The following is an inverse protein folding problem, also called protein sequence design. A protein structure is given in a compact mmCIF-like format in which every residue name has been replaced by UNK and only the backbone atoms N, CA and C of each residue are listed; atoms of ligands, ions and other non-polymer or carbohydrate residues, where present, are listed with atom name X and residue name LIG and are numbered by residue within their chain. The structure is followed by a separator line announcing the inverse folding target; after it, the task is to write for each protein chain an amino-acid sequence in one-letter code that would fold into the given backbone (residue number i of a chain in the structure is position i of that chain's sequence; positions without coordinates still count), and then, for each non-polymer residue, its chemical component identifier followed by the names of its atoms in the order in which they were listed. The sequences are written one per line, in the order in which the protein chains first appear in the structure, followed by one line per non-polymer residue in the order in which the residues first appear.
data_IF_857037295486
#
_entry.id   IF_857037295486
#
_cell.length_a   1.000
_cell.length_b   1.000
_cell.length_c   1.000
_cell.angle_alpha   90.00
_cell.angle_beta   90.00
_cell.angle_gamma   90.00
#
_symmetry.space_group_name_H-M   'P 1'
#
loop_
_entity.id
_entity.type
_entity.pdbx_description
1 polymer ?
#
# COMPACT_ATOMS: atom_id res chain seq x y z
N UNK A 1 -6.38 8.68 10.50
CA UNK A 1 -6.43 9.99 11.17
C UNK A 1 -7.05 10.19 12.10
N UNK A 2 -6.99 11.43 13.06
CA UNK A 2 -8.09 11.77 14.33
C UNK A 2 -8.44 10.79 14.99
N UNK A 3 -7.46 9.46 15.43
CA UNK A 3 -8.22 8.73 16.30
C UNK A 3 -7.66 8.73 17.71
N UNK A 4 -7.88 9.06 18.88
CA UNK A 4 -7.10 9.36 20.07
C UNK A 4 -6.65 7.93 20.55
N UNK A 5 -6.81 6.70 19.92
CA UNK A 5 -6.71 5.27 20.45
C UNK A 5 -5.77 4.86 19.55
N UNK A 6 -5.50 5.64 18.18
CA UNK A 6 -4.75 4.86 17.28
C UNK A 6 -3.12 6.02 17.48
N UNK A 7 -1.97 5.26 17.89
CA UNK A 7 -0.80 5.88 17.60
C UNK A 7 0.05 6.04 16.98
N UNK A 8 0.08 5.77 15.52
CA UNK A 8 0.63 5.08 14.06
C UNK A 8 -0.26 6.24 13.18
N UNK A 9 -0.64 7.03 13.52
CA UNK A 9 -1.13 8.51 12.43
C UNK A 9 -0.08 8.23 11.62
N UNK A 10 1.00 8.76 11.84
CA UNK A 10 2.36 8.95 10.77
C UNK A 10 3.14 7.36 10.52
N UNK A 11 2.38 6.85 10.07
CA UNK A 11 2.70 4.97 10.16
C UNK A 11 4.10 4.86 9.70
N UNK A 12 4.93 6.04 8.77
CA UNK A 12 6.18 5.59 7.78
C UNK A 12 7.42 6.15 9.02
N UNK A 13 6.77 7.17 10.05
CA UNK A 13 7.87 7.37 11.49
C UNK A 13 8.23 6.25 12.24
N UNK A 14 6.53 5.49 12.68
CA UNK A 14 6.49 4.35 13.69
C UNK A 14 7.42 3.04 12.88
N UNK A 15 7.03 2.71 11.33
CA UNK A 15 7.37 1.64 10.89
C UNK A 15 8.97 2.00 10.96
N UNK A 16 10.08 3.03 10.90
CA UNK A 16 11.32 3.45 11.29
C UNK A 16 11.64 3.41 12.28
N UNK A 17 10.47 3.46 13.33
CA UNK A 17 11.10 3.48 14.99
C UNK A 17 11.31 1.83 14.76
N UNK A 18 9.95 1.70 14.69
CA UNK A 18 10.18 -0.37 14.83
C UNK A 18 11.28 -0.68 14.04
N UNK A 19 11.51 -0.75 12.68
CA UNK A 19 12.73 -1.49 11.95
C UNK A 19 14.26 -1.09 12.91
N UNK A 20 14.16 0.03 13.36
CA UNK A 20 15.97 0.25 13.61
C UNK A 20 15.99 -0.27 15.28
N UNK A 21 14.79 -0.86 15.74
CA UNK A 21 15.37 -1.22 16.96
C UNK A 21 14.77 -3.59 16.97
N UNK A 22 14.89 -3.31 15.83
CA UNK A 22 14.71 -5.08 15.23
C UNK A 22 15.72 -5.19 14.01
N UNK A 23 16.11 -6.79 14.15
CA UNK A 23 17.27 -6.92 13.03
C UNK A 23 16.55 -8.02 12.27
N UNK A 24 15.64 -8.30 12.49
CA UNK A 24 15.06 -9.42 11.08
C UNK A 24 13.93 -9.72 10.66
N UNK A 25 13.09 -8.78 11.51
CA UNK A 25 11.50 -8.94 11.45
C UNK A 25 11.01 -7.99 10.24
N UNK A 26 10.08 -8.24 8.91
CA UNK A 26 9.80 -7.30 8.05
C UNK A 26 8.64 -6.06 9.09
N UNK A 27 8.71 -4.87 8.59
CA UNK A 27 7.82 -4.40 8.81
C UNK A 27 7.16 -3.47 7.93
N UNK A 28 6.08 -3.15 8.04
CA UNK A 28 5.09 -2.71 6.78
C UNK A 28 3.39 -1.91 7.33
N UNK A 29 3.18 -1.60 6.52
CA UNK A 29 1.88 -1.19 6.63
C UNK A 29 1.07 -1.83 6.51
N UNK A 30 -0.15 -1.55 7.56
CA UNK A 30 -1.58 -2.69 7.26
C UNK A 30 -2.69 -1.61 6.73
N UNK A 31 -2.92 -0.70 6.40
CA UNK A 31 -1.88 -0.24 5.58
C UNK A 31 -1.76 1.30 5.27
N UNK A 32 -1.24 1.98 4.69
CA UNK A 32 -1.21 3.60 4.05
C UNK A 32 -2.59 3.59 3.41
N UNK A 33 -3.32 4.25 3.63
CA UNK A 33 -5.11 4.60 3.08
C UNK A 33 -4.25 5.61 1.66
N UNK A 34 -3.97 5.11 1.01
CA UNK A 34 -3.71 5.42 -0.32
C UNK A 34 -4.54 6.86 -1.02
N UNK A 35 -5.59 6.83 -0.60
CA UNK A 35 -6.39 8.12 -1.54
C UNK A 35 -6.29 9.64 -0.62
N UNK A 36 -5.87 9.42 0.60
CA UNK A 36 -5.51 10.50 1.70
C UNK A 36 -3.76 10.93 1.27
N UNK A 37 -3.10 10.54 0.21
CA UNK A 37 -1.66 10.49 0.35
C UNK A 37 -1.74 10.77 -1.11
N UNK A 38 -0.71 12.21 -1.83
CA UNK A 38 0.08 11.96 -2.95
C UNK A 38 0.85 10.37 -3.12
N UNK A 39 1.02 9.82 -3.74
CA UNK A 39 1.75 8.58 -4.79
C UNK A 39 3.06 8.57 -4.17
N UNK A 40 3.58 9.85 -5.26
CA UNK A 40 5.08 10.20 -4.78
C UNK A 40 5.81 10.51 -3.51
N UNK A 41 4.53 10.61 -2.40
CA UNK A 41 5.22 11.19 -1.08
C UNK A 41 5.53 9.91 -0.37
N UNK A 42 4.72 8.80 -0.73
CA UNK A 42 4.52 7.51 -0.45
C UNK A 42 5.93 6.72 -0.82
N UNK A 43 6.02 6.91 -2.04
CA UNK A 43 7.26 6.44 -2.11
C UNK A 43 8.44 6.40 -2.11
N UNK A 44 8.28 8.58 -1.56
CA UNK A 44 9.72 8.92 -1.24
C UNK A 44 9.67 8.44 0.14
N UNK A 45 8.98 8.44 1.20
CA UNK A 45 8.89 7.97 2.72
C UNK A 45 9.46 6.37 2.48
N UNK A 46 8.78 5.43 1.91
CA UNK A 46 8.65 3.84 1.93
C UNK A 46 10.71 3.45 1.08
N UNK A 47 10.46 4.24 0.20
CA UNK A 47 11.63 4.46 -0.73
C UNK A 47 12.99 4.62 0.50
N UNK A 48 12.90 5.71 1.49
CA UNK A 48 13.90 5.87 1.95
C UNK A 48 13.85 4.95 3.47
N UNK A 49 12.77 4.45 3.94
CA UNK A 49 12.70 3.35 4.61
C UNK A 49 13.08 1.79 4.18
N UNK A 50 13.04 1.61 3.00
CA UNK A 50 14.05 0.44 2.26
C UNK A 50 15.27 1.15 2.13
N UNK A 51 15.99 2.11 1.88
CA UNK A 51 17.43 2.70 1.85
C UNK A 51 18.07 2.25 3.09
N UNK A 52 17.21 2.71 4.39
CA UNK A 52 17.84 2.42 5.68
C UNK A 52 17.65 0.74 6.27
N UNK A 53 16.64 0.32 5.92
CA UNK A 53 16.37 -1.39 6.34
C UNK A 53 16.27 -1.70 5.24
N UNK A 54 17.45 -2.42 4.03
CA UNK A 54 17.32 -3.18 3.05
C UNK A 54 16.80 -4.58 2.97
N UNK A 55 15.39 -4.62 2.05
CA UNK A 55 14.75 -6.27 2.40
C UNK A 55 13.76 -5.96 3.47
N UNK A 56 13.47 -5.18 4.59
CA UNK A 56 12.66 -5.38 5.40
C UNK A 56 11.39 -4.44 5.10
N UNK A 57 11.35 -3.80 4.93
CA UNK A 57 9.63 -3.06 4.36
C UNK A 57 8.83 -3.65 3.56
N UNK A 58 7.69 -3.28 3.59
CA UNK A 58 6.35 -3.40 3.11
C UNK A 58 5.30 -2.82 3.17
N UNK A 59 4.94 -2.39 1.91
CA UNK A 59 3.94 -1.53 1.66
C UNK A 59 2.44 -2.12 1.71
N UNK A 60 1.77 -2.26 2.47
CA UNK A 60 0.05 -2.01 2.62
C UNK A 60 -0.40 -1.32 2.17
N UNK A 61 -1.15 -1.49 1.29
CA UNK A 61 -1.94 0.07 0.73
C UNK A 61 -3.68 -0.43 0.74
N UNK A 62 -4.42 0.78 1.03
CA UNK A 62 -6.05 0.74 1.30
C UNK A 62 -6.40 1.69 0.84
N UNK A 63 -8.03 1.49 -0.03
CA UNK A 63 -8.62 2.14 -0.59
C UNK A 63 -9.61 2.73 0.16
N UNK A 64 -10.45 2.88 1.40
CA UNK A 64 -10.64 3.26 2.38
C UNK A 64 -10.08 4.92 3.06
N UNK A 65 -10.51 5.89 2.95
CA UNK A 65 -10.13 6.76 3.63
C UNK A 65 -10.29 6.54 5.18
N UNK A 66 -10.33 6.05 6.16
CA UNK A 66 -10.09 5.34 7.33
C UNK A 66 -10.38 6.60 8.29
N UNK A 67 -11.90 7.01 7.42
CA UNK A 67 -11.42 8.64 8.64
C UNK A 67 -13.11 9.34 8.43
N UNK A 68 -13.35 10.15 9.69
CA UNK A 68 -14.30 10.83 9.11
C UNK A 68 -14.33 11.96 7.77
N UNK A 69 -15.44 12.95 7.64
CA UNK A 69 -15.37 13.66 6.51
C UNK A 69 -14.91 14.55 6.66
N UNK A 70 -14.77 15.30 7.84
CA UNK A 70 -13.78 16.35 8.02
C UNK A 70 -12.45 16.35 8.18
N UNK A 71 -11.88 15.10 8.84
CA UNK A 71 -10.97 15.03 8.51
C UNK A 71 -9.88 14.17 7.24
N UNK A 72 -10.95 13.93 6.65
CA UNK A 72 -10.66 13.41 5.44
C UNK A 72 -10.54 14.85 4.46
N UNK A 73 -11.54 15.45 4.53
CA UNK A 73 -11.02 17.34 3.81
C UNK A 73 -9.86 18.07 4.70
N UNK A 74 -9.27 18.08 5.93
CA UNK A 74 -7.86 18.54 6.42
C UNK A 74 -7.17 17.94 6.12
N UNK A 75 -7.29 16.69 5.41
CA UNK A 75 -5.88 15.63 4.79
C UNK A 75 -5.78 16.22 3.33
N UNK A 76 -6.76 16.55 2.87
CA UNK A 76 -6.91 16.49 1.64
C UNK A 76 -7.12 18.30 0.68
N UNK A 77 -6.81 18.97 1.66
CA UNK A 77 -6.66 20.50 0.95
C UNK A 77 -6.40 20.83 0.11
N UNK A 78 -5.92 20.03 -0.82
CA UNK A 78 -5.12 20.33 -2.42
C UNK A 78 -5.19 19.32 -3.35
N UNK A 79 -5.96 18.26 -2.53
CA UNK A 79 -6.09 16.99 -3.32
C UNK A 79 -7.39 17.05 -4.00
N UNK A 80 -7.75 17.11 -5.34
CA UNK A 80 -9.14 16.11 -5.59
C UNK A 80 -9.02 14.84 -6.05
N UNK A 81 -9.00 14.11 -4.26
CA UNK A 81 -8.77 13.00 -4.64
C UNK A 81 -10.17 12.12 -4.65
N UNK A 82 -10.55 11.34 -5.43
CA UNK A 82 -11.67 10.30 -5.79
C UNK A 82 -11.07 8.59 -5.24
N UNK A 83 -11.84 8.49 -4.27
CA UNK A 83 -11.72 6.83 -4.04
C UNK A 83 -11.41 5.60 -5.38
N UNK A 84 -12.07 6.37 -6.40
CA UNK A 84 -12.39 5.49 -7.42
C UNK A 84 -11.42 5.43 -8.33
N UNK A 85 -10.03 6.30 -8.01
CA UNK A 85 -8.69 6.83 -8.80
C UNK A 85 -7.85 5.91 -8.15
N UNK A 86 -8.41 5.09 -6.80
CA UNK A 86 -7.33 3.97 -6.13
C UNK A 86 -6.26 3.14 -7.28
N UNK A 87 -6.82 2.42 -8.01
CA UNK A 87 -6.38 1.49 -9.19
C UNK A 87 -5.12 2.17 -9.94
N UNK A 88 -5.49 3.74 -10.70
CA UNK A 88 -4.72 4.56 -10.73
C UNK A 88 -3.67 5.02 -9.91
N UNK A 89 -3.63 5.14 -8.95
CA UNK A 89 -2.70 5.78 -7.27
C UNK A 89 -1.67 4.94 -7.49
N UNK A 90 -2.50 3.30 -7.55
CA UNK A 90 -1.40 2.24 -6.78
C UNK A 90 -0.47 1.79 -8.28
N UNK A 91 -1.30 2.24 -9.85
CA UNK A 91 0.22 1.65 -11.02
C UNK A 91 0.83 3.44 -10.69
N UNK A 92 0.46 4.10 -10.66
CA UNK A 92 1.49 5.73 -10.62
C UNK A 92 2.34 5.43 -8.86
N UNK A 93 2.10 5.13 -8.10
CA UNK A 93 2.89 4.25 -7.01
C UNK A 93 4.23 3.68 -7.51
N UNK A 94 3.53 2.57 -8.03
CA UNK A 94 4.27 0.92 -8.80
C UNK A 94 5.34 1.93 -9.58
N UNK A 95 4.88 2.67 -10.58
CA UNK A 95 5.83 3.04 -11.28
C UNK A 95 6.94 4.16 -10.88
N UNK A 96 6.67 4.81 -9.37
CA UNK A 96 7.96 5.54 -8.74
C UNK A 96 8.79 4.58 -7.98
N UNK A 97 8.34 3.64 -7.49
CA UNK A 97 9.43 2.35 -6.89
C UNK A 97 9.76 1.36 -7.93
N UNK A 98 9.50 1.71 -9.22
CA UNK A 98 10.10 0.74 -10.16
C UNK A 98 11.53 1.72 -10.46
N UNK A 99 12.59 0.96 -11.78
CA UNK A 99 13.33 1.81 -12.17
C UNK A 99 13.49 2.44 -13.11
N UNK A 100 13.35 4.03 -13.22
CA UNK A 100 13.25 4.85 -13.60
C UNK A 100 12.98 5.04 -15.48
N UNK A 101 11.95 5.42 -15.81
CA UNK A 101 12.00 5.48 -17.48
C UNK A 101 12.91 6.37 -17.74
N UNK A 102 13.21 6.00 -19.24
CA UNK A 102 14.22 6.90 -20.13
C UNK A 102 13.22 8.23 -19.82
N UNK A 103 13.85 9.43 -20.10
CA UNK A 103 13.01 10.74 -19.83
C UNK A 103 11.83 11.17 -18.97
N UNK A 104 11.93 10.41 -18.07
CA UNK A 104 11.25 10.60 -16.63
C UNK A 104 11.40 11.54 -15.84
N UNK A 105 10.62 12.68 -16.20
CA UNK A 105 10.98 14.05 -15.28
C UNK A 105 10.73 14.27 -13.85
N UNK A 106 9.74 13.03 -13.30
CA UNK A 106 9.68 12.99 -11.93
C UNK A 106 10.01 11.80 -11.78
N UNK A 107 10.70 12.11 -10.30
CA UNK A 107 10.91 10.49 -9.34
C UNK A 107 10.99 10.52 -8.20
N UNK A 108 10.04 9.82 -7.25
CA UNK A 108 10.59 9.60 -5.81
C UNK A 108 11.75 9.19 -5.88
N UNK A 109 12.67 10.44 -5.25
CA UNK A 109 14.32 9.75 -4.07
C UNK A 109 13.83 9.84 -3.11
N UNK A 110 14.38 8.43 -2.35
CA UNK A 110 15.68 7.28 -2.82
C UNK A 110 14.34 6.56 -3.00
N UNK A 111 13.40 6.48 -3.73
CA UNK A 111 12.05 5.33 -4.21
C UNK A 111 12.44 4.69 -5.05
N UNK A 112 12.89 5.84 -6.28
CA UNK A 112 13.10 5.10 -7.90
C UNK A 112 13.82 3.98 -7.16
N UNK A 113 13.32 2.57 -8.35
CA UNK A 113 14.46 1.50 -8.35
C UNK A 113 14.42 0.51 -6.66
N UNK A 114 13.89 0.79 -5.89
CA UNK A 114 14.05 0.64 -4.98
C UNK A 114 12.95 -0.80 -4.68
N UNK A 115 11.85 -1.21 -5.44
CA UNK A 115 11.38 -2.31 -5.29
C UNK A 115 10.79 -2.89 -4.13
N UNK A 116 9.99 -1.99 -3.16
CA UNK A 116 9.39 -2.16 -2.27
C UNK A 116 8.52 -2.83 -2.19
N UNK A 117 7.66 -4.08 -1.54
CA UNK A 117 6.69 -4.66 -2.29
C UNK A 117 5.75 -4.53 -1.58
N UNK A 118 4.91 -4.27 -2.75
CA UNK A 118 3.46 -3.49 -2.24
C UNK A 118 2.71 -4.38 -2.09
N UNK A 119 1.54 -4.32 -1.11
CA UNK A 119 0.32 -5.47 -0.54
C UNK A 119 -0.71 -4.48 -0.99
N UNK A 120 -2.31 -5.33 -1.41
CA UNK A 120 -3.35 -4.60 -1.66
C UNK A 120 -4.00 -5.32 -0.66
N UNK A 121 -4.45 -4.45 0.54
CA UNK A 121 -5.57 -4.33 1.16
C UNK A 121 -6.84 -4.13 1.45
N UNK A 122 -7.66 -5.41 1.71
CA UNK A 122 -9.45 -5.07 1.51
C UNK A 122 -9.91 -5.89 2.69
N UNK A 123 -11.49 -5.42 2.64
CA UNK A 123 -12.50 -6.41 2.76
C UNK A 123 -13.35 -7.07 2.14
N UNK A 124 -13.43 -6.54 0.65
CA UNK A 124 -14.57 -6.45 -0.79
C UNK A 124 -13.61 -7.19 -1.45
N UNK A 125 -14.29 -7.64 -2.45
CA UNK A 125 -14.42 -8.60 -3.71
C UNK A 125 -13.41 -7.53 -4.47
N UNK A 126 -13.46 -6.29 -4.83
CA UNK A 126 -12.96 -5.30 -5.78
C UNK A 126 -11.50 -5.25 -5.00
N UNK A 127 -10.84 -5.66 -3.68
CA UNK A 127 -9.38 -5.31 -3.58
C UNK A 127 -9.21 -6.82 -4.11
N UNK A 128 -9.69 -7.72 -4.14
CA UNK A 128 -9.31 -9.38 -4.43
C UNK A 128 -9.25 -9.27 -6.14
N UNK A 129 -9.57 -8.69 -6.50
CA UNK A 129 -9.68 -8.67 -8.07
C UNK A 129 -8.61 -7.56 -8.39
N UNK A 130 -8.09 -6.42 -7.66
CA UNK A 130 -7.48 -5.54 -8.59
C UNK A 130 -6.13 -6.25 -7.72
N UNK A 131 -5.58 -6.75 -6.59
CA UNK A 131 -4.64 -7.18 -6.35
C UNK A 131 -4.34 -8.35 -7.08
N UNK A 132 -5.64 -9.42 -7.91
CA UNK A 132 -5.07 -10.27 -8.95
C UNK A 132 -4.45 -9.63 -10.17
N UNK A 133 -5.40 -9.15 -10.68
CA UNK A 133 -4.71 -8.23 -12.19
C UNK A 133 -3.40 -7.40 -12.10
N UNK A 134 -3.34 -6.74 -10.96
CA UNK A 134 -1.85 -6.17 -10.69
C UNK A 134 -0.89 -7.51 -10.57
N UNK A 135 -1.74 -8.91 -9.84
CA UNK A 135 -0.03 -9.09 -9.77
C UNK A 135 0.51 -9.31 -8.54
N UNK A 136 -0.22 -8.59 -7.46
CA UNK A 136 0.51 -8.04 -6.21
C UNK A 136 -0.32 -9.35 -5.23
N UNK A 137 0.52 -8.79 -3.77
CA UNK A 137 -0.15 -9.68 -3.04
C UNK A 137 -1.47 -9.52 -2.20
N UNK A 138 -2.43 -10.00 -1.81
CA UNK A 138 -3.43 -9.72 -1.56
C UNK A 138 -3.92 -9.88 -0.03
N UNK A 139 -3.92 -8.83 1.42
CA UNK A 139 -3.96 -9.28 2.68
C UNK A 139 -5.20 -8.39 2.63
N UNK A 140 -6.22 -9.86 3.30
CA UNK A 140 -7.64 -9.60 3.28
C UNK A 140 -8.53 -9.40 4.48
N UNK A 141 -9.04 -8.45 5.38
CA UNK A 141 -9.28 -7.94 6.23
C UNK A 141 -10.77 -8.56 6.80
N UNK A 142 -10.25 -9.76 7.26
CA UNK A 142 -11.24 -11.05 7.58
C UNK A 142 -11.91 -10.51 9.14
N UNK A 143 -11.60 -9.82 10.08
CA UNK A 143 -11.93 -9.38 10.79
C UNK A 143 -13.18 -7.88 10.84
N UNK A 144 -13.36 -7.45 9.73
CA UNK A 144 -14.00 -6.61 9.13
C UNK A 144 -14.94 -7.08 8.15
N UNK A 145 -15.15 -8.39 7.29
CA UNK A 145 -15.97 -8.95 6.57
C UNK A 145 -15.55 -10.75 6.43
N UNK A 146 -15.38 -11.35 7.97
CA UNK A 146 -15.40 -12.59 7.70
C UNK A 146 -16.30 -13.52 7.07
N UNK A 147 -17.69 -13.32 6.55
CA UNK A 147 -18.37 -14.22 5.61
C UNK A 147 -17.81 -13.90 3.84
N UNK A 148 -17.23 -12.47 3.52
CA UNK A 148 -16.77 -12.59 2.15
C UNK A 148 -15.00 -12.87 1.75
N UNK A 149 -14.37 -13.61 3.40
CA UNK A 149 -13.46 -14.23 2.81
C UNK A 149 -12.62 -15.59 1.83
N UNK A 150 -14.24 -16.25 1.77
CA UNK A 150 -13.74 -17.60 1.32
C UNK A 150 -13.66 -17.24 -0.72
N UNK A 151 -14.93 -16.14 -0.47
CA UNK A 151 -15.31 -15.49 -2.18
C UNK A 151 -13.97 -14.44 -2.16
N UNK A 152 -13.89 -13.87 -1.32
CA UNK A 152 -12.73 -12.55 -2.01
C UNK A 152 -11.20 -14.01 -2.65
N UNK A 153 -10.79 -15.07 -1.35
CA UNK A 153 -9.68 -15.53 -2.04
C UNK A 153 -9.64 -16.12 -2.95
N UNK A 154 -10.72 -17.19 -3.66
CA UNK A 154 -11.55 -17.55 -4.38
C UNK A 154 -11.10 -16.67 -5.48
N UNK A 155 -11.61 -15.31 -5.80
CA UNK A 155 -11.61 -14.57 -7.09
C UNK A 155 -9.85 -14.25 -6.86
N UNK A 156 -9.63 -13.76 -6.31
CA UNK A 156 -8.23 -13.20 -6.18
C UNK A 156 -7.51 -14.64 -6.67
N UNK A 157 -7.35 -16.23 -6.11
CA UNK A 157 -6.57 -16.87 -6.97
C UNK A 157 -7.10 -17.31 -8.71
N UNK A 158 -8.25 -17.07 -8.65
CA UNK A 158 -8.65 -17.94 -10.30
C UNK A 158 -8.41 -16.70 -11.32
N UNK A 159 -8.43 -15.52 -10.59
CA UNK A 159 -8.18 -14.25 -11.54
C UNK A 159 -6.48 -13.74 -11.36
N UNK A 160 -6.04 -14.18 -10.58
CA UNK A 160 -4.67 -13.87 -10.50
C UNK A 160 -3.49 -13.65 -12.04
N UNK A 161 -3.08 -12.99 -12.03
CA UNK A 161 -2.11 -12.59 -13.31
C UNK A 161 -0.87 -12.16 -12.73
N UNK A 162 0.52 -13.23 -12.88
CA UNK A 162 1.79 -13.25 -12.70
C UNK A 162 2.68 -11.94 -12.94
N UNK A 163 3.00 -11.36 -12.13
CA UNK A 163 3.74 -9.89 -12.15
C UNK A 163 5.35 -9.84 -12.05
N UNK A 164 6.42 -9.16 -12.38
CA UNK A 164 7.45 -8.92 -11.81
C UNK A 164 8.16 -8.96 -10.11
N UNK A 165 6.96 -8.32 -9.17
CA UNK A 165 6.74 -8.98 -8.28
C UNK A 165 6.33 -10.13 -7.27
N UNK A 166 5.38 -10.61 -8.28
CA UNK A 166 4.59 -11.99 -7.78
C UNK A 166 4.47 -12.80 -8.67
N UNK A 167 4.85 -14.48 -8.78
CA UNK A 167 4.66 -15.10 -9.90
C UNK A 167 3.22 -16.10 -9.61
N UNK A 168 3.13 -16.03 -7.97
CA UNK A 168 1.69 -17.02 -7.67
C UNK A 168 1.08 -16.21 -7.30
N UNK A 169 -0.35 -16.33 -6.39
CA UNK A 169 -1.33 -16.02 -5.92
C UNK A 169 -0.66 -16.17 -4.24
N UNK A 170 -0.57 -14.73 -3.55
CA UNK A 170 -0.06 -14.88 -1.93
C UNK A 170 -1.22 -14.18 -1.41
N UNK A 171 -1.44 -14.59 -0.44
CA UNK A 171 -2.59 -14.49 0.11
C UNK A 171 -2.34 -14.03 1.72
N UNK A 172 -2.92 -13.11 2.42
CA UNK A 172 -2.84 -13.08 3.87
C UNK A 172 -4.17 -12.87 4.98
N UNK A 173 -4.71 -13.22 5.50
CA UNK A 173 -5.63 -13.15 6.45
C UNK A 173 -5.84 -13.24 7.62
#
# INVERSE_FOLDING_TARGET
HNMKGIASAATSVVIGHVAEHTTKIRVGSGGIMLPNHAPIMVAEQFGTLEALYPGRIDLGLGRAPGTDGLTAQALRRTLNSDPNNFPKDVLELKAFLSDPQENQRVCAVPGYGSKVPIYILGSSLFGAQLAAILGLPFAFASHFAPDALEQAIGIYRSEFEPSDQLQKPYAVS
#
